data_IF_919876185293
#
_entry.id   IF_919876185293
#
_cell.length_a   1.000
_cell.length_b   1.000
_cell.length_c   1.000
_cell.angle_alpha   90.00
_cell.angle_beta   90.00
_cell.angle_gamma   90.00
#
_symmetry.space_group_name_H-M   'P 1'
#
loop_
_entity.id
_entity.type
_entity.pdbx_description
1 polymer ?
#
# COMPACT_ATOMS: atom_id res chain seq x y z
N UNK A 1 43.03 10.15 46.61
CA UNK A 1 42.06 11.20 46.87
C UNK A 1 42.05 12.38 45.59
N UNK A 2 41.86 12.75 45.09
CA UNK A 2 40.62 14.18 44.35
C UNK A 2 41.93 15.29 44.56
N UNK A 3 41.62 15.61 43.12
CA UNK A 3 41.03 15.97 42.56
C UNK A 3 42.23 17.19 41.51
N UNK A 4 41.53 17.25 40.24
CA UNK A 4 41.15 18.89 39.34
C UNK A 4 42.63 19.94 39.79
N UNK A 5 42.58 20.74 38.36
CA UNK A 5 41.65 20.93 37.42
C UNK A 5 42.93 22.12 36.75
N UNK A 6 42.56 22.13 34.97
CA UNK A 6 42.62 23.61 34.51
C UNK A 6 43.58 23.82 33.72
N UNK A 7 43.35 24.23 32.35
CA UNK A 7 43.76 24.72 30.83
C UNK A 7 43.06 25.59 31.02
N UNK A 8 44.20 27.05 30.10
CA UNK A 8 44.03 28.34 29.52
C UNK A 8 44.94 28.50 28.53
N UNK A 9 45.28 28.51 27.76
CA UNK A 9 45.15 30.00 26.53
C UNK A 9 45.11 29.42 25.12
N UNK A 10 44.63 29.83 23.78
CA UNK A 10 44.03 30.75 23.13
C UNK A 10 45.05 31.92 22.30
N UNK A 11 45.32 31.28 21.16
CA UNK A 11 45.06 31.86 20.18
C UNK A 11 44.55 31.99 18.76
N UNK A 12 43.76 33.30 18.62
CA UNK A 12 43.00 33.43 17.71
C UNK A 12 42.92 33.16 15.85
N UNK A 13 41.63 33.25 15.18
CA UNK A 13 41.19 33.33 14.10
C UNK A 13 42.81 33.52 12.85
N UNK A 14 42.80 33.74 11.03
CA UNK A 14 41.73 34.25 10.33
C UNK A 14 40.75 33.61 9.93
N UNK A 15 39.63 34.39 9.65
CA UNK A 15 38.46 33.94 9.05
C UNK A 15 39.14 33.55 7.18
N UNK A 16 38.17 32.53 6.39
CA UNK A 16 38.05 31.89 5.39
C UNK A 16 37.53 30.77 4.78
N UNK A 17 36.46 31.20 3.75
CA UNK A 17 35.71 29.90 3.47
C UNK A 17 35.73 28.89 2.56
N UNK A 18 35.13 27.78 2.74
CA UNK A 18 34.57 26.80 1.78
C UNK A 18 35.36 26.32 0.78
N UNK A 19 35.25 24.42 0.79
CA UNK A 19 36.18 24.02 0.00
C UNK A 19 35.89 22.39 -0.17
N UNK A 20 34.94 21.84 -0.71
CA UNK A 20 35.72 20.36 -1.66
C UNK A 20 35.66 19.12 -0.91
N UNK A 21 34.87 18.61 -0.16
CA UNK A 21 35.07 17.16 -0.56
C UNK A 21 35.54 16.40 -1.33
N UNK A 22 36.49 15.81 -1.89
CA UNK A 22 37.26 15.48 -2.89
C UNK A 22 36.29 14.34 -3.83
N UNK A 23 35.93 14.65 -5.03
CA UNK A 23 35.43 13.56 -6.00
C UNK A 23 36.66 13.16 -7.08
N UNK A 24 37.08 11.63 -6.72
CA UNK A 24 38.18 11.20 -7.52
C UNK A 24 37.47 10.96 -8.69
N UNK A 25 38.18 11.91 -9.85
CA UNK A 25 37.81 11.13 -10.96
C UNK A 25 38.92 10.63 -11.24
N UNK A 26 38.04 9.36 -11.94
CA UNK A 26 38.95 8.46 -13.33
C UNK A 26 37.97 8.03 -14.35
N UNK A 27 38.88 8.31 -15.34
CA UNK A 27 38.59 8.29 -16.70
C UNK A 27 38.99 7.21 -17.35
N UNK A 28 38.41 5.78 -17.61
CA UNK A 28 38.90 4.62 -18.77
C UNK A 28 38.82 3.16 -17.99
N UNK A 29 37.56 3.21 -18.42
CA UNK A 29 37.45 1.76 -17.70
C UNK A 29 35.77 1.31 -17.43
N UNK A 30 35.52 -0.10 -17.68
CA UNK A 30 33.91 -0.26 -17.31
C UNK A 30 33.50 -0.22 -16.35
N UNK A 31 33.10 1.18 -15.37
CA UNK A 31 32.25 1.75 -14.44
C UNK A 31 31.68 3.00 -14.85
N UNK A 32 30.04 2.82 -14.93
CA UNK A 32 29.06 3.83 -15.50
C UNK A 32 29.62 4.69 -14.43
N UNK A 33 29.55 5.67 -15.26
CA UNK A 33 29.59 6.87 -13.73
C UNK A 33 27.85 7.20 -14.34
N UNK A 34 27.16 6.95 -13.23
CA UNK A 34 25.62 8.06 -12.87
C UNK A 34 26.16 9.30 -12.89
N UNK A 35 25.63 9.93 -13.88
CA UNK A 35 25.52 11.32 -14.34
C UNK A 35 24.71 12.02 -12.63
N UNK A 36 24.84 12.98 -12.18
CA UNK A 36 23.96 13.52 -11.06
C UNK A 36 22.35 13.43 -11.62
N UNK A 37 21.81 12.49 -10.96
CA UNK A 37 20.32 13.01 -10.78
C UNK A 37 20.22 14.12 -10.14
N UNK A 38 20.20 14.92 -10.60
CA UNK A 38 19.73 16.73 -9.75
C UNK A 38 18.68 16.27 -9.16
N UNK A 39 17.88 16.17 -8.11
CA UNK A 39 16.48 16.14 -7.39
C UNK A 39 16.19 17.45 -7.69
N UNK A 40 14.57 16.96 -8.72
CA UNK A 40 14.10 17.96 -9.09
C UNK A 40 14.20 19.39 -8.59
N UNK A 41 15.01 20.27 -9.10
CA UNK A 41 14.99 21.43 -8.16
C UNK A 41 14.03 22.54 -8.93
N UNK A 42 13.23 22.32 -7.64
CA UNK A 42 11.45 22.84 -7.53
C UNK A 42 12.50 24.34 -6.71
N UNK A 43 12.73 25.58 -7.03
CA UNK A 43 13.33 25.99 -6.52
C UNK A 43 12.33 27.79 -6.57
N UNK A 44 11.54 27.68 -7.44
CA UNK A 44 10.25 28.37 -7.42
C UNK A 44 8.74 27.77 -7.19
N UNK A 45 8.61 28.29 -6.35
CA UNK A 45 6.89 28.02 -5.79
C UNK A 45 5.74 27.95 -6.77
N UNK A 46 6.05 28.32 -7.83
CA UNK A 46 5.37 28.45 -9.08
C UNK A 46 4.69 26.73 -9.13
N UNK A 47 3.69 26.54 -9.72
CA UNK A 47 3.18 25.20 -10.45
C UNK A 47 4.05 25.30 -11.46
N UNK A 48 4.50 24.03 -11.14
CA UNK A 48 5.20 23.62 -12.94
C UNK A 48 4.14 23.12 -14.28
N UNK A 49 3.87 24.43 -15.57
CA UNK A 49 3.26 23.59 -16.28
C UNK A 49 3.80 22.26 -17.17
N UNK A 50 2.31 21.58 -17.65
CA UNK A 50 2.98 20.52 -18.21
C UNK A 50 4.40 20.30 -19.48
N UNK A 51 4.75 21.45 -19.94
CA UNK A 51 5.73 21.47 -20.88
C UNK A 51 6.93 21.94 -19.92
N UNK A 52 7.03 22.56 -19.22
CA UNK A 52 7.97 22.58 -17.82
C UNK A 52 8.74 21.13 -17.39
N UNK A 53 7.46 20.31 -16.98
CA UNK A 53 7.94 19.00 -16.05
C UNK A 53 8.44 18.07 -17.30
N UNK A 54 7.91 18.24 -18.42
CA UNK A 54 8.09 17.54 -20.26
C UNK A 54 9.84 18.20 -20.39
N UNK A 55 9.76 19.18 -20.29
CA UNK A 55 11.14 19.91 -20.25
C UNK A 55 12.18 18.90 -18.84
N UNK A 56 11.92 19.42 -18.64
CA UNK A 56 12.81 18.66 -17.19
C UNK A 56 12.93 17.38 -17.27
N UNK A 57 11.91 16.52 -17.06
CA UNK A 57 11.98 14.84 -17.32
C UNK A 57 12.94 14.52 -18.60
N UNK A 58 12.78 15.43 -19.77
CA UNK A 58 13.98 15.08 -21.10
C UNK A 58 15.22 15.29 -20.51
N UNK A 59 15.48 16.57 -20.10
CA UNK A 59 16.88 16.89 -19.25
C UNK A 59 17.32 16.13 -18.71
N UNK A 60 16.30 15.12 -18.06
CA UNK A 60 17.28 14.06 -16.81
C UNK A 60 17.35 12.82 -17.37
N UNK A 61 16.41 12.10 -18.64
CA UNK A 61 16.39 11.48 -19.20
C UNK A 61 18.11 11.84 -20.64
N UNK A 62 17.98 12.35 -21.19
CA UNK A 62 19.34 12.88 -21.85
C UNK A 62 20.39 12.82 -21.27
N UNK A 63 20.60 13.29 -20.02
CA UNK A 63 21.94 13.13 -18.75
C UNK A 63 21.88 12.07 -18.83
N UNK A 64 20.78 10.74 -18.42
CA UNK A 64 20.90 9.28 -18.31
C UNK A 64 21.79 8.85 -19.34
N UNK A 65 21.03 8.68 -20.53
CA UNK A 65 21.46 8.48 -21.84
C UNK A 65 23.39 8.45 -21.85
N UNK A 66 23.04 9.93 -21.68
CA UNK A 66 24.38 10.30 -22.22
C UNK A 66 25.59 10.08 -21.46
N UNK A 67 25.09 9.61 -19.74
CA UNK A 67 25.68 8.90 -18.72
C UNK A 67 26.47 7.11 -19.44
N UNK A 68 24.78 6.38 -19.40
CA UNK A 68 25.37 5.11 -20.02
C UNK A 68 25.68 5.27 -21.49
N UNK A 69 26.07 5.93 -22.29
CA UNK A 69 26.99 5.73 -23.46
C UNK A 69 28.53 5.78 -23.31
N UNK A 70 28.64 6.59 -22.05
CA UNK A 70 30.44 6.82 -21.11
C UNK A 70 30.87 8.15 -21.78
N UNK A 71 29.51 9.33 -22.92
CA UNK A 71 30.37 10.10 -23.91
C UNK A 71 31.07 9.53 -24.97
N UNK A 72 31.01 8.32 -25.21
CA UNK A 72 31.94 7.86 -26.72
C UNK A 72 31.20 8.00 -27.87
N UNK A 73 30.91 8.27 -28.53
CA UNK A 73 29.91 8.86 -30.00
C UNK A 73 28.58 9.56 -29.87
N UNK A 74 28.90 10.44 -29.31
CA UNK A 74 27.59 11.46 -28.65
C UNK A 74 27.09 11.89 -30.36
N UNK A 75 26.01 12.01 -30.78
CA UNK A 75 26.00 13.09 -31.92
C UNK A 75 26.30 14.52 -31.70
N UNK A 76 26.18 15.11 -32.21
CA UNK A 76 27.29 15.97 -32.44
C UNK A 76 26.89 17.28 -32.18
N UNK A 77 25.97 17.56 -31.20
CA UNK A 77 25.13 19.20 -30.82
C UNK A 77 25.32 18.81 -29.10
N UNK A 78 25.91 18.15 -28.85
CA UNK A 78 25.67 17.62 -27.22
C UNK A 78 27.09 18.45 -26.41
N UNK A 79 27.02 19.14 -25.93
CA UNK A 79 27.33 19.98 -24.96
C UNK A 79 27.32 19.53 -23.52
N UNK A 80 28.74 19.32 -22.82
CA UNK A 80 28.57 19.29 -21.32
C UNK A 80 29.33 20.21 -20.50
N UNK A 81 29.14 20.47 -19.41
CA UNK A 81 29.77 21.44 -18.41
C UNK A 81 30.52 20.55 -17.46
N UNK A 82 31.25 21.21 -16.86
CA UNK A 82 32.61 20.69 -15.84
C UNK A 82 31.98 19.36 -14.98
N UNK A 83 30.86 19.67 -15.20
CA UNK A 83 29.86 18.20 -13.89
C UNK A 83 29.63 16.99 -14.57
N UNK A 84 29.67 17.04 -15.95
CA UNK A 84 28.94 16.19 -17.04
C UNK A 84 27.89 16.12 -17.23
N UNK A 85 27.29 17.13 -16.97
CA UNK A 85 25.71 17.84 -17.12
C UNK A 85 25.57 17.84 -18.90
N UNK A 86 24.48 18.06 -19.40
CA UNK A 86 23.72 18.04 -20.81
C UNK A 86 23.65 19.76 -20.48
N UNK A 87 24.43 20.69 -21.17
CA UNK A 87 24.34 22.24 -21.27
C UNK A 87 23.26 22.52 -22.37
N UNK A 88 23.58 22.08 -23.43
CA UNK A 88 23.18 22.17 -24.74
C UNK A 88 21.65 22.30 -25.13
N UNK A 89 20.78 22.81 -25.78
CA UNK A 89 19.51 22.08 -26.08
C UNK A 89 19.64 21.02 -27.29
N UNK A 90 18.85 19.83 -26.81
CA UNK A 90 18.82 18.59 -27.35
C UNK A 90 18.02 18.22 -28.19
N UNK A 91 17.84 18.12 -29.51
CA UNK A 91 16.78 17.83 -31.45
C UNK A 91 16.50 16.89 -30.49
N UNK A 92 14.96 16.62 -31.04
CA UNK A 92 14.55 15.74 -31.00
C UNK A 92 15.21 14.29 -31.92
N UNK A 93 15.74 14.53 -32.60
CA UNK A 93 16.33 13.40 -33.44
C UNK A 93 17.73 13.23 -32.76
N UNK A 94 18.67 13.92 -32.36
CA UNK A 94 19.75 13.47 -30.83
C UNK A 94 19.38 12.60 -30.13
N UNK A 95 18.30 12.89 -29.50
CA UNK A 95 17.52 12.52 -28.26
C UNK A 95 17.21 11.02 -29.19
N UNK A 96 16.93 10.61 -29.73
CA UNK A 96 16.20 9.40 -30.63
C UNK A 96 17.71 8.21 -30.84
N UNK A 97 18.79 9.23 -31.30
CA UNK A 97 20.14 8.83 -31.66
C UNK A 97 20.40 8.13 -30.31
N UNK A 98 20.96 9.31 -29.24
CA UNK A 98 21.15 8.51 -27.45
C UNK A 98 20.38 7.61 -27.28
N UNK A 99 19.32 7.40 -27.63
CA UNK A 99 18.08 6.53 -26.50
C UNK A 99 18.46 5.15 -27.45
N UNK A 100 18.92 5.18 -28.93
CA UNK A 100 19.13 4.01 -29.71
C UNK A 100 20.92 3.40 -29.25
N UNK A 101 21.66 4.25 -29.16
CA UNK A 101 22.83 3.90 -28.42
C UNK A 101 23.04 3.45 -26.79
N UNK A 102 22.11 3.98 -26.22
CA UNK A 102 21.99 3.64 -24.89
C UNK A 102 21.19 1.79 -25.05
N UNK A 103 20.23 1.50 -25.89
CA UNK A 103 19.74 0.58 -25.84
C UNK A 103 20.79 -0.54 -26.70
N UNK A 104 21.21 0.31 -27.46
CA UNK A 104 22.37 -1.29 -28.13
C UNK A 104 23.26 -1.23 -27.36
N UNK A 105 23.53 -0.60 -26.64
CA UNK A 105 24.89 -0.64 -25.33
C UNK A 105 24.09 -1.58 -24.18
N UNK A 106 22.98 -1.82 -23.75
CA UNK A 106 22.41 -2.45 -22.92
C UNK A 106 22.37 -3.77 -23.47
N UNK A 107 22.02 -4.45 -24.96
CA UNK A 107 21.62 -5.55 -25.95
C UNK A 107 22.85 -6.23 -25.84
N UNK A 108 24.17 -5.10 -25.55
CA UNK A 108 25.37 -6.26 -25.57
C UNK A 108 26.20 -6.08 -24.29
N UNK A 109 25.77 -6.20 -23.13
CA UNK A 109 25.98 -6.17 -21.70
C UNK A 109 25.68 -7.38 -21.55
N UNK A 110 27.16 -7.99 -20.94
CA UNK A 110 26.82 -9.52 -20.15
C UNK A 110 25.75 -9.04 -19.00
N UNK A 111 25.93 -10.70 -18.41
CA UNK A 111 24.41 -10.74 -17.28
C UNK A 111 24.83 -9.95 -16.00
N UNK A 112 26.24 -9.84 -15.59
CA UNK A 112 27.24 -9.31 -14.38
C UNK A 112 27.24 -7.79 -14.65
N UNK A 113 27.26 -7.12 -15.76
CA UNK A 113 27.46 -6.08 -16.24
C UNK A 113 25.55 -5.36 -16.43
N UNK A 114 24.47 -6.28 -16.61
CA UNK A 114 23.33 -5.75 -16.56
C UNK A 114 22.72 -5.97 -14.72
N UNK A 115 23.45 -6.92 -13.95
CA UNK A 115 22.90 -6.73 -13.13
C UNK A 115 23.24 -5.79 -12.15
N UNK A 116 24.70 -5.37 -12.30
CA UNK A 116 25.07 -4.33 -11.78
C UNK A 116 24.27 -2.87 -12.41
N UNK A 117 24.18 -2.40 -13.49
CA UNK A 117 23.03 -1.67 -14.14
C UNK A 117 21.77 -1.84 -13.32
N UNK A 118 20.89 -2.48 -13.55
CA UNK A 118 19.72 -2.52 -12.67
C UNK A 118 19.75 -2.77 -11.01
N UNK A 119 21.09 -2.91 -10.32
CA UNK A 119 21.32 -2.21 -8.80
C UNK A 119 21.33 -1.11 -8.77
N UNK A 120 22.41 -0.21 -9.22
CA UNK A 120 22.92 0.89 -9.27
C UNK A 120 21.67 2.05 -9.83
N UNK A 121 21.09 1.54 -10.91
CA UNK A 121 20.09 2.47 -11.11
C UNK A 121 18.87 2.32 -10.19
N UNK A 122 18.68 1.20 -9.87
CA UNK A 122 17.36 1.37 -8.80
C UNK A 122 17.82 1.89 -7.13
N UNK A 123 18.95 1.70 -7.08
CA UNK A 123 19.51 2.25 -5.82
C UNK A 123 19.32 3.83 -5.57
N UNK A 124 19.90 4.41 -6.78
CA UNK A 124 19.65 5.77 -7.04
C UNK A 124 18.14 6.19 -7.08
N UNK A 125 17.13 5.61 -7.61
CA UNK A 125 15.83 5.56 -7.54
C UNK A 125 15.10 5.62 -6.21
N UNK A 126 15.40 4.64 -5.53
CA UNK A 126 15.06 4.78 -4.11
C UNK A 126 15.87 5.51 -3.29
N UNK A 127 17.04 5.82 -3.57
CA UNK A 127 17.32 7.41 -2.19
C UNK A 127 16.28 8.51 -3.20
N UNK A 128 16.24 8.83 -4.36
CA UNK A 128 15.56 10.19 -4.62
C UNK A 128 13.63 9.84 -3.91
N UNK A 129 13.68 8.70 -4.50
CA UNK A 129 11.91 8.60 -3.78
C UNK A 129 11.82 8.84 -2.37
N UNK A 130 13.47 7.86 -1.51
CA UNK A 130 13.20 7.87 -0.05
C UNK A 130 13.38 9.62 0.47
N UNK A 131 13.95 10.28 -0.30
CA UNK A 131 13.91 11.99 -0.03
C UNK A 131 12.57 12.58 -0.05
N UNK A 132 11.91 12.25 -1.56
CA UNK A 132 10.83 12.74 -1.60
C UNK A 132 9.57 12.12 -1.05
N UNK A 133 9.84 10.98 -0.35
CA UNK A 133 8.95 10.44 0.67
C UNK A 133 9.07 11.37 2.37
N UNK A 134 10.40 11.59 2.94
CA UNK A 134 10.56 12.31 3.64
C UNK A 134 9.88 13.62 3.48
N UNK A 135 10.51 14.70 2.38
CA UNK A 135 10.09 15.95 2.02
C UNK A 135 8.33 15.70 2.10
N UNK A 136 8.08 15.02 1.81
CA UNK A 136 6.12 15.03 1.58
C UNK A 136 5.63 14.91 2.94
N UNK A 137 5.94 13.95 3.98
CA UNK A 137 6.11 13.38 5.06
C UNK A 137 5.81 14.43 5.53
N UNK A 138 7.14 15.74 5.77
CA UNK A 138 7.31 16.79 6.44
C UNK A 138 6.42 17.59 6.12
N UNK A 139 5.50 17.85 4.55
CA UNK A 139 4.96 18.86 3.80
C UNK A 139 3.19 18.35 4.53
N UNK A 140 2.85 17.23 5.03
CA UNK A 140 2.09 16.19 5.49
C UNK A 140 2.10 16.88 7.00
N UNK A 141 2.85 16.69 7.53
CA UNK A 141 3.03 17.52 8.76
C UNK A 141 2.59 18.67 9.44
N UNK A 142 2.88 19.28 8.44
CA UNK A 142 2.56 21.35 8.45
C UNK A 142 1.35 21.27 8.06
N UNK A 143 1.07 20.32 7.09
CA UNK A 143 -0.39 20.57 6.55
C UNK A 143 -1.48 20.18 7.81
N UNK A 144 -1.02 19.15 8.33
CA UNK A 144 -2.00 18.48 9.03
C UNK A 144 -1.98 19.44 10.64
N UNK A 145 -0.85 19.90 10.98
CA UNK A 145 -0.47 20.79 11.79
C UNK A 145 -1.50 21.96 11.85
N UNK A 146 -1.67 22.97 10.68
CA UNK A 146 -2.68 23.52 10.08
C UNK A 146 -4.35 23.09 10.32
N UNK A 147 -4.31 21.69 9.80
CA UNK A 147 -5.53 21.41 9.87
C UNK A 147 -6.15 20.96 11.51
N UNK A 148 -5.49 20.71 12.23
CA UNK A 148 -5.80 20.49 13.83
C UNK A 148 -6.01 22.06 14.29
N UNK A 149 -5.02 23.73 13.75
CA UNK A 149 -5.06 24.78 14.20
C UNK A 149 -6.66 24.98 13.94
N UNK A 150 -6.87 25.09 12.02
CA UNK A 150 -8.16 24.83 11.75
C UNK A 150 -9.74 24.29 12.34
N UNK A 151 -9.34 23.21 12.90
CA UNK A 151 -10.13 22.57 13.62
C UNK A 151 -10.69 23.00 15.07
N UNK A 152 -9.23 23.59 16.12
CA UNK A 152 -9.68 24.14 17.32
C UNK A 152 -10.53 25.43 16.53
N UNK A 153 -10.09 26.41 15.80
CA UNK A 153 -10.89 27.81 15.72
C UNK A 153 -12.13 27.39 15.20
N UNK A 154 -12.49 26.52 14.68
CA UNK A 154 -13.79 26.43 14.00
C UNK A 154 -14.87 25.66 15.36
N UNK A 155 -14.14 24.81 16.34
CA UNK A 155 -15.05 24.33 17.32
C UNK A 155 -14.65 25.56 18.21
N UNK A 156 -13.76 26.25 18.37
CA UNK A 156 -14.00 27.42 19.73
C UNK A 156 -14.95 28.10 19.53
N UNK A 157 -15.21 28.57 18.03
CA UNK A 157 -15.95 29.42 17.47
C UNK A 157 -17.59 29.00 17.46
N UNK A 158 -18.22 27.92 17.57
CA UNK A 158 -19.24 27.01 17.37
C UNK A 158 -20.38 27.47 16.64
N UNK A 159 -19.04 26.82 15.30
CA UNK A 159 -19.10 26.93 13.60
C UNK A 159 -20.61 26.24 13.72
N UNK A 160 -21.83 26.15 13.44
CA UNK A 160 -22.50 24.90 13.05
C UNK A 160 -22.56 24.10 11.61
N UNK A 161 -21.70 23.06 12.29
CA UNK A 161 -21.39 21.81 11.65
C UNK A 161 -20.02 21.80 11.34
N UNK A 162 -18.76 22.79 11.80
CA UNK A 162 -17.49 23.14 12.15
C UNK A 162 -16.85 22.66 11.06
N UNK A 163 -15.76 22.13 11.54
CA UNK A 163 -14.39 21.96 10.45
C UNK A 163 -14.86 21.10 9.40
N UNK A 164 -15.89 19.75 9.28
CA UNK A 164 -16.31 19.22 8.05
C UNK A 164 -16.78 20.42 7.06
N UNK A 165 -17.82 21.33 7.35
CA UNK A 165 -18.19 21.94 6.68
C UNK A 165 -17.51 23.06 5.71
N UNK A 166 -16.28 23.47 6.99
CA UNK A 166 -14.95 24.51 6.61
C UNK A 166 -14.45 23.87 5.48
N UNK A 167 -13.89 22.36 5.71
CA UNK A 167 -13.19 22.19 4.77
C UNK A 167 -14.17 21.56 3.37
N UNK A 168 -15.36 21.11 3.61
CA UNK A 168 -15.80 21.50 2.37
C UNK A 168 -15.76 22.52 1.06
N UNK A 169 -16.18 23.65 1.78
CA UNK A 169 -16.35 25.18 1.36
C UNK A 169 -14.99 25.79 1.08
N UNK A 170 -13.72 25.43 1.52
CA UNK A 170 -12.46 25.97 1.78
C UNK A 170 -11.25 25.36 0.57
N UNK A 171 -11.20 24.08 1.32
CA UNK A 171 -10.78 22.96 0.08
C UNK A 171 -11.15 22.38 -1.42
N UNK A 172 -10.11 22.27 -1.81
CA UNK A 172 -10.06 21.71 -3.63
C UNK A 172 -10.18 20.14 -3.18
N UNK A 173 -11.67 19.72 -3.38
CA UNK A 173 -11.57 18.29 -3.04
C UNK A 173 -10.68 17.01 -3.77
N UNK A 174 -10.43 17.86 -4.91
CA UNK A 174 -9.28 16.79 -6.06
C UNK A 174 -8.37 16.92 -5.40
N UNK A 175 -7.67 17.62 -4.55
CA UNK A 175 -6.46 17.70 -3.84
C UNK A 175 -6.06 17.73 -2.47
N UNK A 176 -7.42 17.80 -1.98
CA UNK A 176 -7.81 17.65 -0.23
C UNK A 176 -8.68 16.82 -0.04
N UNK A 177 -8.78 15.62 -0.64
CA UNK A 177 -9.94 15.00 -0.16
C UNK A 177 -9.70 14.98 1.01
N UNK A 178 -11.24 14.57 2.15
CA UNK A 178 -11.38 14.27 3.36
C UNK A 178 -10.66 12.92 4.40
N UNK A 179 -10.26 11.83 3.36
CA UNK A 179 -9.69 10.78 3.52
C UNK A 179 -8.03 11.41 3.94
N UNK A 180 -7.21 12.40 2.36
CA UNK A 180 -6.27 12.87 2.81
C UNK A 180 -5.91 14.03 3.90
N UNK A 181 -6.72 14.70 4.33
CA UNK A 181 -7.29 15.59 5.39
C UNK A 181 -6.80 14.64 6.32
N UNK A 182 -7.63 13.48 6.91
CA UNK A 182 -7.83 12.46 7.86
C UNK A 182 -5.96 11.94 8.06
N UNK A 183 -5.54 11.58 7.04
CA UNK A 183 -4.30 10.98 6.92
C UNK A 183 -2.98 11.85 7.56
N UNK A 184 -3.08 13.50 7.39
CA UNK A 184 -1.88 14.88 7.85
C UNK A 184 -2.69 14.68 8.79
N UNK A 185 -3.59 14.77 9.56
CA UNK A 185 -4.32 15.31 11.04
C UNK A 185 -3.61 14.09 11.75
N UNK A 186 -3.51 12.42 11.46
CA UNK A 186 -3.23 11.60 11.85
C UNK A 186 -1.45 11.69 11.99
N UNK A 187 -1.09 12.24 11.05
CA UNK A 187 0.28 12.62 11.15
C UNK A 187 1.03 13.16 12.06
N UNK A 188 0.27 14.62 11.84
CA UNK A 188 0.38 15.78 12.87
C UNK A 188 0.40 15.18 14.97
N UNK A 189 -0.82 14.27 14.69
CA UNK A 189 -0.71 13.74 16.21
C UNK A 189 0.46 13.00 17.02
N UNK A 190 0.72 12.41 15.90
CA UNK A 190 2.35 11.70 16.40
C UNK A 190 2.69 12.75 16.91
N UNK A 191 3.56 12.65 18.33
CA UNK A 191 4.60 13.15 18.89
C UNK A 191 5.90 13.40 18.11
N UNK A 192 7.14 11.99 18.08
CA UNK A 192 7.75 11.73 17.38
C UNK A 192 7.81 11.62 16.14
N UNK A 193 6.67 12.35 14.96
CA UNK A 193 6.77 11.39 13.82
C UNK A 193 7.84 12.10 13.02
N UNK A 194 8.33 13.34 13.33
CA UNK A 194 9.35 14.27 12.75
C UNK A 194 10.65 13.49 12.51
N UNK A 195 11.12 12.65 13.91
CA UNK A 195 12.14 11.78 13.72
C UNK A 195 12.07 10.49 12.74
N UNK A 196 11.03 10.25 12.37
CA UNK A 196 10.27 9.04 11.23
C UNK A 196 9.81 9.34 9.75
N UNK A 197 10.33 10.59 9.28
CA UNK A 197 9.12 11.22 8.21
C UNK A 197 9.77 10.38 6.87
N UNK A 198 11.00 9.43 6.58
CA UNK A 198 11.33 8.48 5.90
C UNK A 198 10.89 7.63 5.46
N UNK A 199 9.62 6.80 6.61
CA UNK A 199 8.21 6.21 6.16
C UNK A 199 7.71 6.79 5.41
N UNK A 200 7.35 7.81 5.47
CA UNK A 200 6.57 8.77 4.53
C UNK A 200 5.06 8.51 4.67
N UNK A 201 4.26 9.37 3.76
CA UNK A 201 2.60 9.72 4.34
C UNK A 201 2.00 8.08 4.84
N UNK A 202 1.99 7.16 3.77
CA UNK A 202 1.59 6.12 3.50
C UNK A 202 1.38 5.04 4.81
N UNK A 203 2.90 4.95 4.95
CA UNK A 203 3.18 4.17 6.06
C UNK A 203 3.02 4.50 7.64
N UNK A 204 3.51 5.84 7.37
CA UNK A 204 2.97 6.98 9.00
C UNK A 204 1.50 7.15 9.39
N UNK A 205 0.70 7.33 8.05
CA UNK A 205 -0.78 7.25 8.43
C UNK A 205 -1.35 5.79 8.36
N UNK A 206 -0.83 4.45 8.07
CA UNK A 206 -1.29 3.06 8.47
C UNK A 206 -0.97 2.93 9.75
N UNK A 207 0.14 3.58 10.64
CA UNK A 207 1.23 3.10 11.78
C UNK A 207 0.04 3.93 13.17
N UNK A 208 -0.60 5.41 12.67
CA UNK A 208 -1.01 5.86 13.47
C UNK A 208 -2.54 5.35 14.28
N UNK A 209 -3.10 4.47 13.39
CA UNK A 209 -4.19 3.62 14.54
C UNK A 209 -4.04 2.84 15.18
N UNK A 210 -3.14 2.01 14.35
CA UNK A 210 -2.11 1.20 15.46
C UNK A 210 -1.67 1.62 16.93
N UNK A 211 -1.07 2.73 16.67
CA UNK A 211 -0.23 3.83 17.74
C UNK A 211 -1.66 3.82 19.10
N UNK A 212 -2.93 4.59 18.05
CA UNK A 212 -4.00 5.14 19.00
C UNK A 212 -4.70 3.70 19.59
N UNK A 213 -4.02 2.58 19.44
CA UNK A 213 -5.00 1.09 20.37
C UNK A 213 -3.98 0.63 21.27
N UNK A 214 -2.96 1.61 21.44
CA UNK A 214 -1.89 0.92 22.56
C UNK A 214 -2.12 1.89 23.60
N UNK A 215 -2.17 1.39 24.81
CA UNK A 215 -2.66 2.08 25.92
C UNK A 215 -1.22 2.42 26.60
N UNK A 216 -0.16 1.87 26.53
CA UNK A 216 1.27 1.73 27.65
C UNK A 216 1.95 2.71 26.53
N UNK A 217 2.14 3.36 25.37
CA UNK A 217 3.09 3.99 24.88
C UNK A 217 3.11 5.97 25.35
N UNK A 218 4.37 6.05 25.39
CA UNK A 218 4.81 7.32 25.69
C UNK A 218 3.98 8.42 24.51
N UNK A 219 2.96 9.45 24.63
CA UNK A 219 2.60 10.38 24.01
C UNK A 219 3.43 11.09 23.05
N UNK A 220 4.57 11.51 23.99
CA UNK A 220 5.69 11.90 23.00
C UNK A 220 6.31 11.22 22.08
N UNK A 221 6.55 10.25 22.47
CA UNK A 221 7.46 8.95 21.38
C UNK A 221 6.80 8.19 21.34
N UNK A 222 5.68 7.85 20.75
CA UNK A 222 4.87 6.59 20.42
C UNK A 222 5.15 5.78 19.36
N UNK A 223 5.79 6.34 18.50
CA UNK A 223 6.36 5.64 17.30
C UNK A 223 8.19 4.83 17.77
N UNK A 224 8.81 5.47 18.87
CA UNK A 224 10.14 5.02 19.42
C UNK A 224 9.67 3.91 20.28
N UNK A 225 8.69 3.84 20.61
CA UNK A 225 8.21 3.11 22.16
C UNK A 225 7.65 1.72 20.92
N UNK A 226 6.66 1.60 20.40
CA UNK A 226 6.35 0.76 19.33
C UNK A 226 7.15 -0.13 18.54
N UNK A 227 8.39 0.72 18.34
CA UNK A 227 9.21 -0.09 17.58
C UNK A 227 10.21 -0.94 18.62
N UNK A 228 10.70 0.00 19.87
CA UNK A 228 10.97 -1.26 21.28
C UNK A 228 10.28 -1.90 21.46
N UNK A 229 9.03 -2.07 21.64
CA UNK A 229 7.68 -2.96 21.90
C UNK A 229 7.40 -4.53 21.08
N UNK A 230 8.00 -4.14 20.17
CA UNK A 230 7.75 -5.16 18.61
C UNK A 230 9.21 -5.47 17.98
N UNK A 231 10.05 -4.97 19.05
CA UNK A 231 11.27 -5.64 18.69
C UNK A 231 11.94 -5.31 17.35
N UNK A 232 11.79 -3.84 16.81
CA UNK A 232 11.71 -3.74 15.35
C UNK A 232 13.15 -3.66 15.65
N UNK A 233 13.79 -3.57 14.48
CA UNK A 233 15.70 -3.19 14.43
C UNK A 233 15.76 -2.87 13.34
N UNK A 234 15.84 -1.30 14.16
CA UNK A 234 16.61 -0.01 12.90
C UNK A 234 17.64 0.17 12.70
N UNK A 235 18.37 -0.40 13.55
CA UNK A 235 19.89 -0.16 13.36
C UNK A 235 20.67 -1.12 12.39
N UNK A 236 20.02 -2.30 12.31
CA UNK A 236 20.47 -3.04 11.17
C UNK A 236 20.44 -2.98 9.98
N UNK A 237 18.88 -2.13 9.83
CA UNK A 237 18.71 -1.65 8.21
C UNK A 237 19.71 -1.09 7.35
N UNK A 238 20.00 -1.48 6.50
CA UNK A 238 21.13 -1.03 5.66
C UNK A 238 20.31 0.35 4.62
N UNK A 239 18.86 0.30 4.63
CA UNK A 239 18.64 1.47 3.73
C UNK A 239 16.98 1.73 4.58
N UNK A 240 16.21 2.86 3.90
CA UNK A 240 14.84 3.31 4.12
C UNK A 240 14.02 2.01 4.44
N UNK A 241 14.25 1.36 3.09
CA UNK A 241 13.32 0.37 2.46
C UNK A 241 13.23 -0.96 3.64
N UNK A 242 14.25 -1.34 3.83
CA UNK A 242 14.27 -2.63 5.03
C UNK A 242 13.70 -1.69 6.35
N UNK A 243 13.88 -0.51 6.63
CA UNK A 243 13.22 0.03 7.59
C UNK A 243 11.76 0.03 7.51
N UNK A 244 11.03 0.56 6.81
CA UNK A 244 9.96 0.16 6.18
C UNK A 244 8.93 -1.39 6.02
N UNK A 245 9.85 -2.18 5.74
CA UNK A 245 9.30 -3.41 6.01
C UNK A 245 9.17 -3.55 7.52
N UNK A 246 10.69 -3.60 8.16
CA UNK A 246 10.53 -4.10 9.43
C UNK A 246 9.67 -3.43 10.36
N UNK A 247 9.19 -1.76 10.02
CA UNK A 247 8.22 -1.35 10.91
C UNK A 247 6.75 -2.01 10.28
N UNK A 248 6.66 -2.25 9.00
CA UNK A 248 5.70 -3.31 8.42
C UNK A 248 5.35 -4.62 9.16
N UNK A 249 6.72 -5.30 9.00
CA UNK A 249 6.18 -6.25 9.92
C UNK A 249 5.89 -6.43 11.75
N UNK A 250 6.53 -5.24 12.21
CA UNK A 250 6.28 -4.82 14.01
C UNK A 250 4.49 -4.24 13.80
N UNK A 251 4.07 -3.31 12.69
CA UNK A 251 2.62 -3.44 12.12
C UNK A 251 1.42 -4.77 12.82
N UNK A 252 2.09 -5.85 11.75
CA UNK A 252 1.42 -6.98 11.36
C UNK A 252 1.66 -7.55 12.58
N UNK A 253 2.37 -7.71 13.77
CA UNK A 253 2.54 -8.31 14.51
C UNK A 253 1.48 -7.63 15.85
N UNK A 254 1.68 -6.26 15.82
CA UNK A 254 0.59 -5.54 16.66
C UNK A 254 -0.77 -5.80 16.33
N UNK A 255 -1.31 -6.06 14.78
CA UNK A 255 -2.53 -6.35 14.37
C UNK A 255 -2.82 -8.00 14.84
N UNK A 256 -2.14 -8.60 14.91
CA UNK A 256 -2.10 -10.26 15.49
C UNK A 256 -2.41 -10.16 16.96
N UNK A 257 -1.45 -9.29 17.63
CA UNK A 257 -1.69 -9.34 19.01
C UNK A 257 -3.44 -8.55 19.25
N UNK A 258 -3.61 -7.82 18.81
CA UNK A 258 -4.97 -6.90 18.86
C UNK A 258 -5.67 -8.13 18.59
N UNK A 259 -5.75 -8.94 17.72
CA UNK A 259 -6.92 -9.70 17.08
C UNK A 259 -7.11 -11.17 18.04
N UNK A 260 -5.86 -11.71 19.01
CA UNK A 260 -5.65 -12.64 20.00
C UNK A 260 -4.67 -13.44 19.15
N UNK A 261 -4.44 -14.03 18.49
CA UNK A 261 -4.09 -14.63 17.53
C UNK A 261 -2.65 -15.25 18.27
N UNK A 262 -2.43 -16.08 18.42
CA UNK A 262 -1.32 -17.10 19.36
C UNK A 262 -0.61 -17.92 18.15
N UNK A 263 0.68 -18.10 18.84
CA UNK A 263 1.45 -19.05 17.94
C UNK A 263 2.01 -18.55 16.84
N UNK A 264 2.23 -17.35 16.59
CA UNK A 264 2.67 -16.66 15.21
C UNK A 264 3.64 -16.07 15.77
N UNK A 265 4.88 -16.40 15.58
CA UNK A 265 7.00 -15.42 15.53
C UNK A 265 6.09 -14.53 14.15
N UNK A 266 7.42 -13.80 14.92
CA UNK A 266 7.81 -12.43 14.20
C UNK A 266 8.42 -13.54 12.74
N UNK A 267 9.56 -14.00 12.71
CA UNK A 267 10.01 -14.84 11.62
C UNK A 267 8.98 -15.31 10.80
N UNK A 268 7.75 -15.98 11.34
CA UNK A 268 7.07 -16.43 10.44
C UNK A 268 6.42 -15.00 9.62
N UNK A 269 6.25 -14.09 10.07
CA UNK A 269 5.47 -12.95 9.34
C UNK A 269 6.69 -12.06 8.39
N UNK A 270 7.92 -12.08 9.04
CA UNK A 270 8.73 -11.68 8.23
C UNK A 270 8.79 -12.43 6.59
N UNK A 271 8.57 -13.98 6.96
CA UNK A 271 8.46 -14.59 5.83
C UNK A 271 7.56 -14.65 4.95
N UNK A 272 6.34 -14.03 5.24
CA UNK A 272 5.26 -14.14 4.71
C UNK A 272 5.24 -12.86 3.76
N UNK A 273 5.81 -11.48 4.40
CA UNK A 273 5.81 -10.18 3.61
C UNK A 273 7.12 -10.48 2.61
N UNK A 274 7.81 -11.23 2.60
CA UNK A 274 9.11 -11.68 1.59
C UNK A 274 8.85 -11.94 0.61
N UNK A 275 7.46 -12.55 0.79
CA UNK A 275 6.89 -13.65 -0.47
C UNK A 275 5.80 -12.35 -1.14
N UNK A 276 6.03 -11.23 -0.78
CA UNK A 276 5.36 -9.64 -1.30
C UNK A 276 3.76 -10.03 -0.73
N UNK A 277 3.57 -10.36 0.55
CA UNK A 277 2.06 -10.03 1.33
C UNK A 277 1.83 -9.56 2.34
N UNK A 278 1.29 -8.42 2.29
CA UNK A 278 0.80 -7.90 3.69
C UNK A 278 -0.65 -8.66 4.06
N UNK A 279 -0.56 -8.59 5.44
CA UNK A 279 -1.26 -9.28 6.08
C UNK A 279 -2.46 -7.97 6.08
N UNK A 280 -3.85 -8.44 5.75
CA UNK A 280 -4.82 -7.77 5.56
C UNK A 280 -5.72 -8.45 6.54
N UNK A 281 -7.36 -7.88 6.92
CA UNK A 281 -8.16 -8.08 7.78
C UNK A 281 -9.09 -9.86 7.51
N UNK A 282 -8.85 -10.15 6.53
CA UNK A 282 -9.40 -11.59 5.97
C UNK A 282 -8.03 -12.73 6.81
N UNK A 283 -6.78 -12.43 6.17
CA UNK A 283 -5.84 -13.15 7.10
C UNK A 283 -6.26 -13.08 8.56
N UNK A 284 -6.15 -12.12 9.26
CA UNK A 284 -6.25 -12.24 10.52
C UNK A 284 -7.37 -12.77 10.75
N UNK A 285 -8.78 -12.34 10.27
CA UNK A 285 -10.46 -13.32 10.61
C UNK A 285 -10.10 -15.18 9.88
N UNK A 286 -9.56 -15.29 8.99
CA UNK A 286 -9.05 -16.47 9.06
C UNK A 286 -8.09 -17.25 9.50
N UNK A 287 -7.04 -16.61 10.16
CA UNK A 287 -6.05 -16.97 11.48
C UNK A 287 -6.79 -17.09 13.09
N UNK A 288 -7.89 -16.06 12.82
CA UNK A 288 -8.92 -16.33 14.40
C UNK A 288 -9.79 -17.45 14.27
N UNK A 289 -10.14 -17.51 13.37
CA UNK A 289 -10.99 -18.84 12.97
C UNK A 289 -10.51 -20.40 13.17
N UNK A 290 -9.00 -20.07 12.53
CA UNK A 290 -8.35 -21.57 12.61
C UNK A 290 -7.78 -21.91 14.28
N UNK A 291 -7.53 -20.53 14.41
CA UNK A 291 -7.42 -20.89 16.17
C UNK A 291 -8.54 -21.08 16.99
N UNK A 292 -10.05 -20.87 17.06
CA UNK A 292 -11.39 -20.91 17.54
C UNK A 292 -11.64 -22.53 17.33
N UNK A 293 -11.34 -22.85 16.08
CA UNK A 293 -11.73 -24.40 15.69
C UNK A 293 -10.54 -25.40 16.42
N UNK A 294 -9.62 -25.34 16.90
CA UNK A 294 -8.42 -25.72 17.43
C UNK A 294 -7.53 -26.37 16.74
N UNK A 295 -7.36 -25.14 15.46
CA UNK A 295 -6.10 -25.43 14.75
C UNK A 295 -5.12 -24.52 15.08
N UNK A 296 -4.00 -24.92 14.50
CA UNK A 296 -2.79 -23.83 14.09
C UNK A 296 -3.13 -22.69 13.22
N UNK A 297 -2.90 -21.38 13.87
CA UNK A 297 -3.12 -20.50 13.02
C UNK A 297 -1.71 -20.07 11.85
N UNK A 298 -0.48 -20.56 12.49
CA UNK A 298 0.40 -20.45 12.17
C UNK A 298 0.92 -21.66 10.96
N UNK A 299 0.00 -22.33 10.32
CA UNK A 299 0.05 -23.13 9.15
C UNK A 299 -0.95 -22.30 7.67
N UNK A 300 -1.61 -21.62 8.64
CA UNK A 300 -2.30 -20.54 7.64
C UNK A 300 -0.77 -19.72 7.16
N UNK A 301 -0.01 -18.77 7.75
CA UNK A 301 1.21 -18.40 7.27
C UNK A 301 2.24 -19.29 6.03
N UNK A 302 2.15 -20.52 7.08
CA UNK A 302 3.06 -21.24 6.41
C UNK A 302 2.76 -21.52 4.75
N UNK A 303 1.34 -21.74 4.67
CA UNK A 303 0.49 -22.45 3.51
C UNK A 303 0.92 -21.02 2.68
N UNK A 304 0.88 -19.43 2.78
CA UNK A 304 1.24 -18.72 1.70
C UNK A 304 2.37 -18.43 1.68
N UNK A 305 3.33 -18.98 2.41
CA UNK A 305 4.52 -18.88 2.04
C UNK A 305 5.25 -20.29 1.07
N UNK A 306 4.50 -21.45 1.68
CA UNK A 306 5.24 -22.80 0.73
C UNK A 306 4.34 -22.33 -0.64
N UNK A 307 3.03 -21.99 -0.82
CA UNK A 307 2.56 -22.16 -1.94
C UNK A 307 2.23 -20.60 -2.93
N UNK A 308 2.99 -19.55 -2.28
CA UNK A 308 3.16 -18.33 -3.02
C UNK A 308 1.14 -17.62 -3.37
N UNK A 309 0.13 -18.23 -2.52
CA UNK A 309 -0.42 -17.49 -2.63
C UNK A 309 -1.40 -17.70 -1.59
N UNK A 310 -2.53 -16.68 -1.33
CA UNK A 310 -3.17 -16.50 -0.21
C UNK A 310 -4.11 -18.16 -0.20
N UNK A 311 -4.55 -19.29 0.94
CA UNK A 311 -5.37 -19.86 1.00
C UNK A 311 -6.51 -19.65 0.42
N UNK A 312 -6.99 -20.22 -0.65
CA UNK A 312 -8.49 -19.65 -1.16
C UNK A 312 -9.19 -19.65 0.30
N UNK A 313 -10.05 -18.63 0.24
CA UNK A 313 -10.84 -18.11 1.67
C UNK A 313 -11.36 -19.48 2.07
N UNK A 314 -10.97 -20.02 3.36
CA UNK A 314 -11.66 -20.75 4.11
C UNK A 314 -12.84 -20.40 4.09
N UNK A 315 -13.83 -21.26 3.87
CA UNK A 315 -15.66 -21.13 3.92
C UNK A 315 -16.18 -20.44 5.45
N UNK A 316 -16.38 -19.34 5.12
CA UNK A 316 -17.34 -19.00 6.10
C UNK A 316 -17.89 -20.02 7.08
N UNK A 317 -17.22 -20.66 8.08
CA UNK A 317 -18.05 -21.63 9.08
C UNK A 317 -18.62 -20.18 10.11
N UNK A 318 -20.00 -19.96 9.67
CA UNK A 318 -20.72 -18.67 10.34
C UNK A 318 -21.63 -18.13 9.73
N UNK A 319 -21.73 -18.07 8.23
CA UNK A 319 -22.42 -17.41 7.60
C UNK A 319 -23.48 -18.11 7.16
N UNK A 320 -24.69 -18.59 7.18
CA UNK A 320 -25.44 -19.19 6.49
C UNK A 320 -25.95 -18.40 4.90
N UNK A 321 -24.58 -18.19 4.81
CA UNK A 321 -25.13 -17.04 3.67
C UNK A 321 -24.93 -18.41 1.94
N UNK A 322 -26.20 -18.69 1.36
CA UNK A 322 -26.42 -19.70 0.14
C UNK A 322 -25.21 -19.37 -0.48
N UNK A 323 -24.37 -20.48 -0.92
CA UNK A 323 -23.51 -20.67 -1.87
C UNK A 323 -23.84 -20.13 -3.10
N UNK A 324 -22.38 -18.78 -3.58
CA UNK A 324 -23.03 -18.32 -4.75
C UNK A 324 -23.25 -18.65 -6.26
N UNK A 325 -22.83 -19.90 -5.87
CA UNK A 325 -23.68 -20.94 -7.90
C UNK A 325 -23.13 -22.39 -6.85
N UNK A 326 -24.10 -23.27 -6.71
CA UNK A 326 -24.51 -24.45 -6.75
C UNK A 326 -23.85 -25.15 -7.45
N UNK A 327 -24.00 -24.78 -8.76
CA UNK A 327 -23.65 -25.76 -10.28
C UNK A 327 -22.26 -25.59 -10.61
N UNK A 328 -21.33 -24.38 -10.04
CA UNK A 328 -19.63 -24.41 -10.31
C UNK A 328 -18.98 -25.60 -8.82
N UNK A 329 -19.90 -25.87 -7.85
CA UNK A 329 -19.30 -26.37 -6.72
C UNK A 329 -19.60 -27.64 -7.21
N UNK A 330 -20.76 -28.08 -7.67
CA UNK A 330 -20.81 -29.54 -8.27
C UNK A 330 -20.03 -29.69 -9.53
N UNK A 331 -19.45 -28.88 -10.19
CA UNK A 331 -18.25 -29.17 -11.34
C UNK A 331 -17.49 -29.45 -10.52
N UNK A 332 -16.79 -28.40 -9.84
CA UNK A 332 -15.43 -28.92 -9.30
C UNK A 332 -15.12 -30.06 -8.37
N UNK A 333 -16.64 -30.42 -7.42
CA UNK A 333 -16.23 -31.74 -7.17
C UNK A 333 -16.14 -33.10 -8.37
N UNK A 334 -16.92 -32.92 -9.50
CA UNK A 334 -16.60 -33.95 -10.50
C UNK A 334 -15.74 -33.57 -10.98
N UNK A 335 -14.81 -32.73 -11.58
CA UNK A 335 -14.20 -32.90 -11.85
C UNK A 335 -12.89 -33.06 -10.96
N UNK A 336 -12.57 -33.28 -9.80
CA UNK A 336 -11.80 -33.56 -9.38
C UNK A 336 -11.87 -35.55 -8.94
N UNK A 337 -13.41 -36.14 -8.88
CA UNK A 337 -13.03 -37.22 -8.55
C UNK A 337 -13.06 -37.81 -10.62
N UNK A 338 -13.37 -36.78 -11.10
CA UNK A 338 -13.05 -37.44 -12.27
C UNK A 338 -11.06 -37.15 -12.74
N UNK A 339 -10.37 -36.31 -12.07
CA UNK A 339 -9.00 -36.45 -11.94
C UNK A 339 -8.59 -37.49 -11.44
N UNK A 340 -8.96 -38.05 -10.02
CA UNK A 340 -8.80 -39.51 -9.22
C UNK A 340 -8.89 -40.54 -10.42
N UNK A 341 -10.06 -40.43 -10.45
CA UNK A 341 -10.24 -41.86 -11.59
C UNK A 341 -9.26 -41.62 -12.77
N UNK A 342 -9.05 -41.04 -13.21
CA UNK A 342 -7.91 -40.82 -14.28
C UNK A 342 -5.98 -40.93 -13.75
N UNK A 343 -6.28 -41.14 -12.60
CA UNK A 343 -4.95 -41.05 -12.02
C UNK A 343 -4.00 -42.74 -11.95
N UNK A 344 -3.62 -42.88 -12.51
CA UNK A 344 -2.65 -44.63 -12.94
C UNK A 344 -2.43 -45.20 -11.76
N UNK A 345 -2.28 -44.20 -10.83
CA UNK A 345 -1.98 -44.91 -9.21
C UNK A 345 -2.79 -43.97 -8.06
N UNK A 346 -3.56 -44.00 -7.44
CA UNK A 346 -4.18 -43.24 -5.98
C UNK A 346 -2.58 -43.92 -5.71
N UNK A 347 -2.03 -42.68 -4.83
CA UNK A 347 -1.32 -42.71 -3.88
C UNK A 347 -1.25 -42.07 -2.87
N UNK A 348 -1.90 -43.01 -1.15
CA UNK A 348 -2.71 -41.85 0.20
C UNK A 348 -3.44 -43.34 0.23
N UNK A 349 -3.46 -43.38 1.72
CA UNK A 349 -4.90 -44.16 2.15
C UNK A 349 -5.98 -43.55 2.17
N UNK A 350 -6.41 -43.59 1.13
CA UNK A 350 -7.75 -43.42 1.17
C UNK A 350 -8.81 -43.87 2.54
N UNK A 351 -9.36 -43.21 2.67
CA UNK A 351 -10.51 -44.01 4.06
C UNK A 351 -11.52 -44.19 2.66
N UNK A 352 -12.33 -45.24 2.80
CA UNK A 352 -13.31 -45.38 2.52
C UNK A 352 -14.96 -45.35 3.04
N UNK A 353 -14.66 -45.04 4.02
CA UNK A 353 -15.88 -44.71 4.92
C UNK A 353 -15.78 -42.98 4.65
N UNK A 354 -15.27 -42.56 4.27
CA UNK A 354 -15.10 -40.99 4.22
C UNK A 354 -15.66 -40.23 2.77
N UNK A 355 -15.33 -41.64 1.96
CA UNK A 355 -16.20 -42.21 0.61
C UNK A 355 -17.76 -41.99 0.76
N UNK A 356 -17.91 -42.76 1.72
CA UNK A 356 -19.33 -43.39 1.79
C UNK A 356 -20.19 -42.16 2.39
N UNK A 357 -19.67 -41.34 3.60
CA UNK A 357 -20.40 -40.49 4.16
C UNK A 357 -20.08 -39.26 2.98
N UNK A 358 -19.38 -38.77 2.36
CA UNK A 358 -19.60 -38.17 1.13
C UNK A 358 -20.33 -38.25 0.22
N UNK A 359 -20.83 -39.50 -0.48
CA UNK A 359 -21.76 -40.29 -0.99
C UNK A 359 -23.50 -40.00 -0.35
N UNK A 360 -23.50 -40.30 1.22
CA UNK A 360 -24.77 -40.06 1.48
C UNK A 360 -25.39 -38.59 2.06
N UNK A 361 -23.91 -37.31 1.70
CA UNK A 361 -24.37 -36.12 1.64
C UNK A 361 -24.85 -35.83 0.53
N UNK A 362 -24.23 -36.05 -0.29
CA UNK A 362 -24.72 -35.76 -2.07
C UNK A 362 -25.89 -36.64 -2.38
N UNK A 363 -26.60 -37.60 -1.71
CA UNK A 363 -27.79 -38.19 -1.97
C UNK A 363 -28.70 -37.19 -1.21
N UNK A 364 -28.39 -37.07 0.21
CA UNK A 364 -29.18 -36.00 0.91
C UNK A 364 -29.58 -35.06 0.28
N UNK A 365 -28.55 -33.86 -0.06
CA UNK A 365 -28.88 -32.88 -1.13
C UNK A 365 -29.83 -33.46 -2.25
N UNK A 366 -29.28 -34.18 -2.76
CA UNK A 366 -29.84 -34.25 -3.82
C UNK A 366 -31.92 -34.52 -3.35
N UNK A 367 -32.08 -35.67 -2.84
CA UNK A 367 -33.28 -35.60 -2.20
C UNK A 367 -34.39 -34.34 -1.49
N UNK A 368 -32.72 -33.39 -1.25
CA UNK A 368 -33.79 -32.06 -0.62
C UNK A 368 -33.93 -31.26 -1.84
N UNK A 369 -32.90 -31.10 -2.85
CA UNK A 369 -33.35 -30.17 -3.80
C UNK A 369 -34.76 -30.90 -5.08
N UNK A 370 -34.70 -32.08 -5.04
CA UNK A 370 -36.34 -32.64 -5.50
C UNK A 370 -37.35 -32.84 -4.99
N UNK A 371 -37.21 -32.42 -3.41
CA UNK A 371 -38.49 -31.99 -2.63
C UNK A 371 -38.80 -30.57 -2.65
N UNK A 372 -37.68 -29.85 -2.90
CA UNK A 372 -37.62 -28.43 -3.33
C UNK A 372 -38.18 -27.99 -4.65
N UNK A 373 -38.30 -28.87 -5.90
CA UNK A 373 -38.73 -28.49 -6.96
C UNK A 373 -39.99 -29.37 -7.26
N UNK A 374 -40.50 -29.95 -6.38
CA UNK A 374 -41.95 -30.40 -5.69
C UNK A 374 -42.74 -29.61 -5.49
N UNK A 375 -42.26 -28.84 -4.50
CA UNK A 375 -42.80 -27.99 -3.53
C UNK A 375 -43.14 -26.53 -4.70
N UNK A 376 -42.59 -26.00 -5.69
CA UNK A 376 -42.70 -25.11 -6.21
C UNK A 376 -43.72 -25.42 -7.73
N UNK A 377 -44.12 -26.96 -7.82
CA UNK A 377 -45.21 -27.17 -8.73
C UNK A 377 -46.48 -27.06 -8.07
N UNK A 378 -46.71 -27.65 -6.71
CA UNK A 378 -48.08 -27.27 -5.93
C UNK A 378 -48.36 -26.13 -5.77
N UNK A 379 -47.74 -25.57 -5.44
CA UNK A 379 -47.65 -24.01 -5.27
C UNK A 379 -48.72 -23.11 -6.46
N UNK A 380 -48.19 -23.86 -7.44
CA UNK A 380 -48.41 -23.02 -8.86
C UNK A 380 -50.08 -23.68 -9.25
N UNK A 381 -50.84 -24.65 -8.55
CA UNK A 381 -51.83 -24.49 -9.22
C UNK A 381 -52.93 -24.61 -8.24
N UNK A 382 -52.83 -23.77 -6.93
CA UNK A 382 -53.57 -23.62 -5.76
C UNK A 382 -53.98 -21.94 -6.06
N UNK A 383 -53.20 -21.69 -6.82
CA UNK A 383 -53.09 -19.80 -7.32
C UNK A 383 -54.84 -19.49 -8.27
N UNK A 384 -55.04 -20.24 -9.68
CA UNK A 384 -55.90 -20.31 -10.75
C UNK A 384 -57.33 -20.59 -10.27
N UNK A 385 -57.91 -20.66 -8.67
CA UNK A 385 -58.85 -21.31 -8.82
C UNK A 385 -59.79 -19.50 -7.69
N UNK A 386 -58.87 -18.63 -7.18
CA UNK A 386 -59.58 -18.01 -6.67
C UNK A 386 -59.97 -15.98 -7.19
N UNK A 387 -59.33 -16.30 -8.84
CA UNK A 387 -59.93 -14.89 -9.09
C UNK A 387 -61.25 -14.87 -10.03
N UNK A 388 -62.58 -15.56 -9.87
CA UNK A 388 -63.43 -15.24 -10.14
C UNK A 388 -64.90 -15.59 -9.35
N UNK A 389 -64.73 -14.95 -8.73
CA UNK A 389 -65.82 -14.66 -8.12
C UNK A 389 -66.30 -13.16 -6.92
N UNK A 390 -66.61 -12.33 -7.58
CA UNK A 390 -68.19 -11.36 -7.04
C UNK A 390 -66.93 -10.11 -6.28
N UNK A 391 -67.32 -8.74 -7.23
CA UNK A 391 -68.54 -7.63 -7.34
C UNK A 391 -69.17 -7.58 -6.02
N UNK A 392 -68.96 -6.57 -5.45
CA UNK A 392 -70.07 -5.45 -5.08
C UNK A 392 -69.39 -4.46 -4.12
N UNK A 393 -69.15 -2.96 -5.00
CA UNK A 393 -69.48 -1.80 -4.22
C UNK A 393 -70.51 -1.37 -3.77
N UNK A 394 -70.60 -0.35 -2.89
CA UNK A 394 -70.37 1.34 -2.85
C UNK A 394 -70.78 1.95 -1.53
N UNK A 395 -71.14 3.41 -1.52
CA UNK A 395 -70.04 4.04 -1.16
C UNK A 395 -70.01 5.42 0.03
N UNK A 396 -68.87 5.96 0.32
CA UNK A 396 -69.70 7.26 1.15
C UNK A 396 -68.79 8.82 0.31
N UNK A 397 -69.48 9.56 0.69
CA UNK A 397 -68.84 10.89 0.23
C UNK A 397 -68.84 11.43 1.36
N UNK A 398 -68.18 12.52 1.86
CA UNK A 398 -68.43 13.83 1.75
C UNK A 398 -67.52 15.19 2.46
N UNK A 399 -67.34 16.15 2.05
CA UNK A 399 -66.74 17.38 3.10
C UNK A 399 -65.92 17.90 2.53
N UNK A 400 -66.55 19.55 1.95
CA UNK A 400 -65.88 20.44 1.62
C UNK A 400 -65.43 21.93 2.15
N UNK A 401 -64.07 22.34 1.84
CA UNK A 401 -63.81 23.89 1.58
C UNK A 401 -62.92 24.63 1.24
N UNK A 402 -63.08 25.20 -0.09
CA UNK A 402 -62.29 26.02 -0.66
C UNK A 402 -61.53 27.15 -0.13
N UNK A 403 -60.94 27.91 -0.14
CA UNK A 403 -60.54 28.89 -1.60
C UNK A 403 -59.05 29.35 -1.56
N UNK A 404 -59.17 29.82 -2.75
CA UNK A 404 -58.30 30.66 -3.73
C UNK A 404 -57.92 32.03 -3.05
N UNK A 405 -56.43 32.61 -3.68
CA UNK A 405 -56.11 32.70 -5.17
C UNK A 405 -54.59 33.47 -5.03
N UNK A 406 -53.49 33.31 -5.67
CA UNK A 406 -52.95 33.72 -7.17
C UNK A 406 -51.85 35.19 -6.31
N UNK A 407 -50.70 34.76 -7.23
CA UNK A 407 -50.05 35.82 -7.89
C UNK A 407 -49.03 36.99 -7.40
N UNK A 408 -47.85 36.80 -7.55
CA UNK A 408 -47.02 37.40 -8.22
C UNK A 408 -45.82 36.08 -8.61
#
# INVERSE_FOLDING_TARGET
>A
MESQNDIQNATGQPNGATGGIGYTGNTGGPGLPGGPINPFKTNDNTPLSIDDLTNEVRKERINMFVGMTGGVGLPGDIERNERGEVVSAVSTETEAQLNKLALDKIDKMDLDELKTLITDNNRELLNTLNKVHAHNGNRAYTIGRALQRVKYLTESANLKNGFSNWMKDNLDKRTLSKRTCQKYLDIARMGDVLDYLPLGIEKLAALSPILKQMEDLDANHPIRDFIEKFGVNLKDCPDVEAMRFEIGVGMSMAKIKRYKIKGITKKLVTQVMECGFELNKKDLEAMKATQEAGGSPAKYLENIIKFNKRPGAPYNAGGNTSPRNLMEQAQEIRDTVSKLLKAPTIKGEINVDRIDALIQDLEALKSRLKSSASAATDSSAMQTELETGASMIPPTATGTSDTAAAAE
#
